data_IF_814119773501
#
_entry.id   IF_814119773501
#
_cell.length_a   1.000
_cell.length_b   1.000
_cell.length_c   1.000
_cell.angle_alpha   90.00
_cell.angle_beta   90.00
_cell.angle_gamma   90.00
#
_symmetry.space_group_name_H-M   'P 1'
#
loop_
_entity.id
_entity.type
_entity.pdbx_description
1 polymer ?
#
# COMPACT_ATOMS: atom_id res chain seq x y z
N UNK A 1 18.48 -28.72 17.38
CA UNK A 1 17.62 -27.99 17.54
C UNK A 1 15.90 -28.50 17.18
N UNK A 2 15.58 -29.63 16.79
CA UNK A 2 14.74 -30.30 16.62
C UNK A 2 13.85 -30.79 17.62
N UNK A 3 14.49 -30.65 18.77
CA UNK A 3 13.54 -30.79 19.88
C UNK A 3 13.49 -29.57 20.73
N UNK A 4 13.78 -28.31 20.21
CA UNK A 4 13.67 -26.89 20.88
C UNK A 4 11.89 -26.30 20.42
N UNK A 5 11.80 -26.78 19.20
CA UNK A 5 10.38 -26.05 18.58
C UNK A 5 9.34 -26.65 19.51
N UNK A 6 8.86 -28.15 19.71
CA UNK A 6 8.06 -28.87 20.50
C UNK A 6 8.31 -28.33 22.21
N UNK A 7 9.44 -28.14 22.41
CA UNK A 7 9.22 -27.54 23.99
C UNK A 7 8.88 -26.16 24.03
N UNK A 8 9.19 -25.16 22.92
CA UNK A 8 8.77 -24.06 22.84
C UNK A 8 7.50 -23.97 22.85
N UNK A 9 6.82 -24.60 21.86
CA UNK A 9 5.29 -24.71 21.54
C UNK A 9 4.38 -25.24 22.72
N UNK A 10 5.25 -25.78 23.70
CA UNK A 10 4.41 -26.67 25.20
C UNK A 10 4.22 -25.00 26.48
N UNK A 11 5.36 -24.61 26.34
CA UNK A 11 5.62 -22.64 26.81
C UNK A 11 4.72 -21.81 26.37
N UNK A 12 4.36 -22.15 24.67
CA UNK A 12 3.38 -20.79 24.39
C UNK A 12 1.64 -20.55 25.54
N UNK A 13 1.40 -21.69 26.41
CA UNK A 13 0.78 -21.96 27.21
C UNK A 13 0.85 -21.94 28.75
N UNK A 14 2.29 -21.43 28.86
CA UNK A 14 2.74 -21.16 30.20
C UNK A 14 1.33 -20.56 30.96
N UNK A 15 1.89 -20.32 32.00
CA UNK A 15 1.22 -19.42 33.33
C UNK A 15 2.07 -18.14 33.16
N UNK A 16 2.89 -18.78 33.59
CA UNK A 16 4.61 -17.60 33.75
C UNK A 16 4.38 -16.69 32.41
N UNK A 17 3.81 -15.65 32.51
CA UNK A 17 4.25 -14.64 31.11
C UNK A 17 5.79 -14.28 30.76
N UNK A 18 6.27 -14.02 31.78
CA UNK A 18 8.06 -14.20 30.80
C UNK A 18 8.26 -15.07 30.08
N UNK A 19 7.97 -16.34 30.74
CA UNK A 19 8.21 -17.96 30.41
C UNK A 19 7.27 -17.42 28.67
N UNK A 20 6.61 -17.82 29.20
CA UNK A 20 5.47 -17.68 28.02
C UNK A 20 5.61 -16.55 26.46
N UNK A 21 5.82 -15.56 26.89
CA UNK A 21 6.41 -14.61 26.33
C UNK A 21 7.96 -15.26 25.14
N UNK A 22 8.55 -15.50 26.23
CA UNK A 22 10.40 -15.69 25.87
C UNK A 22 9.88 -16.98 24.54
N UNK A 23 8.86 -18.00 25.16
CA UNK A 23 8.46 -19.20 24.51
C UNK A 23 8.40 -18.73 22.57
N UNK A 24 7.16 -17.75 22.75
CA UNK A 24 6.47 -17.01 21.52
C UNK A 24 7.72 -16.43 20.90
N UNK A 25 8.62 -15.76 21.57
CA UNK A 25 9.87 -14.64 20.93
C UNK A 25 10.99 -15.85 20.05
N UNK A 26 10.84 -17.36 20.89
CA UNK A 26 11.82 -17.74 20.34
C UNK A 26 11.30 -18.63 19.39
N UNK A 27 10.03 -19.28 19.27
CA UNK A 27 9.63 -19.71 17.95
C UNK A 27 9.04 -18.67 16.73
N UNK A 28 9.10 -17.53 16.99
CA UNK A 28 9.09 -16.54 15.77
C UNK A 28 10.77 -16.69 15.39
N UNK A 29 11.80 -16.52 15.70
CA UNK A 29 13.35 -17.39 15.70
C UNK A 29 13.50 -18.59 15.09
N UNK A 30 12.55 -19.56 15.14
CA UNK A 30 13.38 -20.58 15.07
C UNK A 30 11.97 -22.03 13.66
N UNK A 31 10.88 -21.59 14.29
CA UNK A 31 9.84 -22.38 13.77
C UNK A 31 9.63 -22.34 12.08
N UNK A 32 9.80 -23.95 11.45
CA UNK A 32 9.82 -24.13 10.35
C UNK A 32 8.76 -24.24 9.79
N UNK A 33 8.35 -24.46 8.65
CA UNK A 33 7.17 -24.90 7.73
C UNK A 33 6.47 -25.94 8.30
N UNK A 34 7.26 -27.08 8.80
CA UNK A 34 6.23 -28.18 9.68
C UNK A 34 5.43 -27.64 10.84
N UNK A 35 5.93 -26.91 11.66
CA UNK A 35 5.48 -26.46 12.95
C UNK A 35 4.57 -25.21 12.68
N UNK A 36 5.27 -24.57 11.99
CA UNK A 36 4.18 -23.42 11.17
C UNK A 36 2.52 -23.48 11.68
N UNK A 37 2.05 -24.63 11.26
CA UNK A 37 0.63 -24.62 11.10
C UNK A 37 0.07 -24.76 12.46
N UNK A 38 0.57 -25.13 13.32
CA UNK A 38 0.25 -24.91 14.95
C UNK A 38 1.08 -23.92 15.69
N UNK A 39 1.75 -23.15 15.24
CA UNK A 39 1.72 -21.91 15.62
C UNK A 39 0.95 -21.05 15.08
N UNK A 40 -0.13 -21.10 14.12
CA UNK A 40 -1.01 -20.21 13.49
C UNK A 40 -1.90 -20.62 14.15
N UNK A 41 -2.40 -21.88 14.23
CA UNK A 41 -3.49 -21.98 15.71
C UNK A 41 -3.54 -21.80 16.77
N UNK A 42 -2.24 -21.61 17.21
CA UNK A 42 -2.49 -21.10 18.68
C UNK A 42 -2.22 -19.40 18.51
N UNK A 43 -1.96 -19.17 17.38
CA UNK A 43 -2.41 -17.39 17.61
C UNK A 43 -4.02 -17.32 17.05
N UNK A 44 -4.54 -18.32 16.63
CA UNK A 44 -5.85 -18.02 16.42
C UNK A 44 -6.88 -18.27 17.73
N UNK A 45 -6.31 -19.11 18.76
CA UNK A 45 -7.14 -19.90 19.71
C UNK A 45 -6.56 -18.55 20.89
N UNK A 46 -5.31 -18.29 20.83
CA UNK A 46 -5.04 -16.95 22.09
C UNK A 46 -6.07 -15.42 21.89
N UNK A 47 -6.46 -15.43 21.02
CA UNK A 47 -8.14 -14.49 20.88
C UNK A 47 -6.85 -12.87 21.39
N UNK A 48 -7.50 -12.63 21.95
CA UNK A 48 -7.34 -11.15 22.78
C UNK A 48 -6.66 -11.10 23.93
N UNK A 49 -6.02 -12.53 24.40
CA UNK A 49 -4.68 -12.34 25.40
C UNK A 49 -3.91 -11.56 25.57
N UNK A 50 -3.45 -11.15 26.39
CA UNK A 50 -1.54 -9.98 26.60
C UNK A 50 -0.50 -10.95 25.74
N UNK A 51 -0.64 -12.24 25.41
CA UNK A 51 0.44 -13.05 24.28
C UNK A 51 0.05 -12.63 23.41
N UNK A 52 -1.49 -11.73 22.97
CA UNK A 52 -1.51 -12.11 21.26
C UNK A 52 -0.38 -10.88 20.34
N UNK A 53 -0.04 -9.74 21.18
CA UNK A 53 0.82 -8.95 20.26
C UNK A 53 2.51 -9.53 20.18
N UNK A 54 2.86 -10.18 21.20
CA UNK A 54 4.07 -11.31 21.06
C UNK A 54 4.05 -12.10 20.22
N UNK A 55 2.27 -13.07 19.82
CA UNK A 55 2.52 -14.09 19.02
C UNK A 55 2.51 -13.70 17.72
N UNK A 56 1.56 -12.60 17.37
CA UNK A 56 1.83 -11.73 16.26
C UNK A 56 2.94 -11.17 15.48
N UNK A 57 4.18 -11.05 16.21
CA UNK A 57 5.02 -10.32 15.96
C UNK A 57 5.85 -11.61 15.55
N UNK A 58 5.82 -12.84 16.73
CA UNK A 58 6.27 -13.88 16.31
C UNK A 58 6.20 -14.75 15.34
N UNK A 59 5.04 -14.27 14.76
CA UNK A 59 4.33 -15.16 13.64
C UNK A 59 5.03 -14.11 12.15
N UNK A 60 5.17 -12.92 12.19
CA UNK A 60 5.46 -12.08 11.67
C UNK A 60 6.90 -12.22 10.83
N UNK A 61 7.78 -12.54 12.14
CA UNK A 61 9.28 -12.78 12.22
C UNK A 61 9.28 -14.24 11.37
N UNK A 62 8.63 -14.91 11.49
CA UNK A 62 8.44 -16.34 10.87
C UNK A 62 8.13 -16.57 9.41
N UNK A 63 7.18 -15.41 9.07
CA UNK A 63 6.53 -15.68 7.89
C UNK A 63 7.95 -14.77 7.08
N UNK A 64 8.70 -13.66 7.50
CA UNK A 64 9.80 -13.07 6.92
C UNK A 64 10.68 -14.19 6.51
N UNK A 65 11.40 -15.11 7.18
CA UNK A 65 12.11 -15.92 6.91
C UNK A 65 11.67 -16.96 6.28
N UNK A 66 10.55 -17.52 6.00
CA UNK A 66 10.27 -18.81 5.59
C UNK A 66 10.20 -18.69 4.10
N UNK A 67 11.28 -20.10 3.47
CA UNK A 67 12.27 -20.02 2.37
C UNK A 67 10.67 -20.65 1.13
N UNK A 68 9.76 -21.50 2.31
CA UNK A 68 8.61 -22.09 0.89
C UNK A 68 7.42 -21.66 0.90
N UNK A 69 7.55 -19.98 0.64
CA UNK A 69 6.37 -19.22 0.71
C UNK A 69 5.41 -19.32 0.13
N UNK A 70 5.26 -20.62 -0.49
CA UNK A 70 3.86 -20.88 -1.58
C UNK A 70 2.99 -21.58 -0.66
N UNK A 71 3.89 -22.75 0.00
CA UNK A 71 3.34 -23.45 1.39
C UNK A 71 2.72 -23.03 2.63
N UNK A 72 3.27 -21.77 2.51
CA UNK A 72 3.05 -21.05 4.30
C UNK A 72 2.31 -20.35 3.91
N UNK A 73 1.94 -19.48 2.50
CA UNK A 73 0.89 -18.84 1.95
C UNK A 73 -0.26 -19.95 2.03
N UNK A 74 -0.77 -21.15 1.62
CA UNK A 74 -1.56 -21.73 1.68
C UNK A 74 -1.60 -21.99 3.04
N UNK A 75 -1.07 -22.42 4.04
CA UNK A 75 -1.32 -22.61 5.33
C UNK A 75 -2.13 -21.65 6.47
N UNK A 76 -1.78 -20.36 5.78
CA UNK A 76 -2.37 -19.37 5.94
C UNK A 76 -4.14 -18.89 5.46
N UNK A 77 -4.05 -19.05 4.49
CA UNK A 77 -5.23 -19.29 3.57
C UNK A 77 -6.48 -20.13 3.67
N UNK A 78 -5.56 -21.39 4.07
CA UNK A 78 -6.87 -22.70 4.27
C UNK A 78 -7.55 -22.21 5.42
N UNK A 79 -6.72 -21.24 6.72
CA UNK A 79 -7.23 -21.47 8.00
C UNK A 79 -8.65 -19.70 7.62
N UNK A 80 -8.55 -19.09 6.49
CA UNK A 80 -9.43 -18.05 6.22
C UNK A 80 -11.63 -18.14 6.40
N UNK A 81 -11.34 -19.38 6.24
CA UNK A 81 -12.85 -19.52 5.88
C UNK A 81 -13.53 -19.96 6.98
N UNK A 82 -13.05 -20.53 8.60
CA UNK A 82 -13.72 -20.39 9.32
C UNK A 82 -13.42 -19.50 10.83
N UNK A 83 -12.24 -18.76 9.98
CA UNK A 83 -12.35 -17.44 10.72
C UNK A 83 -12.90 -16.41 11.38
N UNK A 84 -13.26 -16.14 12.44
CA UNK A 84 -13.74 -14.73 12.74
C UNK A 84 -13.11 -13.86 11.68
N UNK A 85 -13.87 -12.31 11.63
CA UNK A 85 -13.57 -11.55 10.89
C UNK A 85 -12.25 -10.88 11.98
N UNK A 86 -11.83 -10.87 12.95
CA UNK A 86 -10.42 -10.26 13.38
C UNK A 86 -9.46 -11.40 12.83
N UNK A 87 -9.51 -12.61 13.03
CA UNK A 87 -8.76 -13.59 12.70
C UNK A 87 -8.14 -13.54 11.26
N UNK A 88 -9.08 -13.34 10.63
CA UNK A 88 -9.07 -12.56 8.64
C UNK A 88 -7.95 -11.98 8.98
N UNK A 89 -8.52 -10.89 9.36
CA UNK A 89 -7.87 -9.50 9.07
C UNK A 89 -5.97 -9.98 9.78
N UNK A 90 -5.78 -10.94 10.38
CA UNK A 90 -4.36 -11.08 11.40
C UNK A 90 -3.67 -12.05 9.95
N UNK A 91 -4.46 -12.87 9.45
CA UNK A 91 -3.88 -13.72 8.49
C UNK A 91 -3.50 -13.23 7.80
N UNK A 92 -4.62 -12.22 6.74
CA UNK A 92 -3.98 -11.39 6.02
C UNK A 92 -3.09 -10.79 6.58
N UNK A 93 -2.69 -10.00 7.27
CA UNK A 93 -1.59 -9.43 7.85
C UNK A 93 -0.19 -9.95 7.59
N UNK A 94 -0.45 -11.23 8.02
CA UNK A 94 0.59 -12.61 7.66
C UNK A 94 1.40 -12.48 6.93
N UNK A 95 -0.08 -12.80 5.62
CA UNK A 95 0.62 -12.99 3.92
C UNK A 95 1.08 -11.57 3.61
N UNK A 96 1.10 -10.73 3.61
CA UNK A 96 1.52 -9.51 3.53
C UNK A 96 3.43 -9.85 3.54
N UNK A 97 3.70 -10.32 4.63
CA UNK A 97 5.01 -10.62 5.40
C UNK A 97 5.73 -11.48 4.34
N UNK A 98 4.66 -12.98 4.19
CA UNK A 98 4.71 -13.94 3.51
C UNK A 98 5.43 -12.97 1.78
N UNK A 99 4.42 -12.79 1.30
CA UNK A 99 4.88 -12.28 0.09
C UNK A 99 4.75 -13.45 -1.25
N UNK A 100 4.66 -12.57 -2.48
CA UNK A 100 4.83 -13.90 -3.72
C UNK A 100 4.11 -13.96 -4.41
N UNK A 101 3.79 -15.10 -5.16
CA UNK A 101 2.71 -14.38 -5.87
C UNK A 101 1.33 -15.56 -5.69
N UNK A 102 1.66 -16.53 -4.52
CA UNK A 102 0.79 -17.60 -3.83
C UNK A 102 -0.26 -16.22 -3.31
N UNK A 103 0.15 -15.71 -2.27
CA UNK A 103 -0.09 -14.95 -1.38
C UNK A 103 -0.66 -13.85 -2.08
N UNK A 104 -0.53 -12.90 -3.18
CA UNK A 104 -1.11 -12.19 -3.54
C UNK A 104 -2.16 -13.07 -4.53
N UNK A 105 -2.48 -13.99 -5.03
CA UNK A 105 -3.50 -14.56 -6.06
C UNK A 105 -4.63 -14.79 -4.76
N UNK A 106 -4.35 -15.41 -3.40
CA UNK A 106 -4.95 -15.76 -2.56
C UNK A 106 -5.67 -14.20 -1.88
N UNK A 107 -5.11 -13.53 -1.59
CA UNK A 107 -5.64 -11.84 -1.52
C UNK A 107 -6.22 -11.31 -2.30
N UNK A 108 -5.90 -11.39 -3.15
CA UNK A 108 -6.60 -11.25 -4.60
C UNK A 108 -8.73 -11.96 -4.76
N UNK A 109 -7.84 -13.31 -4.74
CA UNK A 109 -9.59 -14.06 -4.86
C UNK A 109 -10.31 -13.70 -3.06
N UNK A 110 -9.78 -13.29 -1.81
CA UNK A 110 -10.19 -13.00 -1.00
C UNK A 110 -10.85 -11.33 -1.18
N UNK A 111 -10.73 -10.57 -1.59
CA UNK A 111 -11.10 -9.42 -2.09
C UNK A 111 -12.41 -9.56 -3.24
N UNK A 112 -12.39 -10.48 -3.61
CA UNK A 112 -12.87 -10.77 -4.57
C UNK A 112 -14.42 -11.37 -4.32
N UNK A 113 -14.37 -11.87 -3.05
CA UNK A 113 -15.12 -12.79 -2.34
C UNK A 113 -16.73 -11.68 -1.78
N UNK A 114 -17.57 -12.91 -2.05
CA UNK A 114 -19.31 -11.82 -1.30
C UNK A 114 -19.14 -12.17 0.18
N UNK A 115 -17.95 -12.67 1.14
CA UNK A 115 -18.35 -12.26 2.09
C UNK A 115 -17.51 -10.58 3.14
N UNK A 116 -17.94 -9.70 3.28
CA UNK A 116 -17.57 -8.61 3.36
C UNK A 116 -16.83 -8.50 4.02
N UNK A 117 -16.69 -9.27 5.05
CA UNK A 117 -15.44 -9.67 6.17
C UNK A 117 -14.08 -10.04 5.71
N UNK A 118 -13.87 -11.12 4.91
CA UNK A 118 -13.03 -11.50 3.91
C UNK A 118 -12.34 -10.61 3.08
N UNK A 119 -13.34 -9.76 2.25
CA UNK A 119 -12.66 -8.53 1.72
C UNK A 119 -12.38 -7.68 2.15
N UNK A 120 -12.95 -7.13 3.10
CA UNK A 120 -12.64 -6.21 3.57
C UNK A 120 -10.80 -6.22 4.55
N UNK A 121 -11.10 -7.54 5.08
CA UNK A 121 -9.50 -8.09 5.57
C UNK A 121 -8.55 -7.96 4.13
N UNK A 122 -9.09 -8.21 3.25
CA UNK A 122 -7.80 -8.62 1.84
C UNK A 122 -7.69 -7.04 1.17
N UNK A 123 -8.67 -6.32 1.43
CA UNK A 123 -8.26 -4.60 0.54
C UNK A 123 -7.82 -4.38 1.05
N UNK A 124 -7.71 -4.57 2.93
CA UNK A 124 -6.92 -3.85 3.74
C UNK A 124 -5.48 -4.24 3.37
N UNK A 125 -5.35 -5.24 3.30
CA UNK A 125 -4.16 -6.23 3.61
C UNK A 125 -2.80 -5.73 1.98
N UNK A 126 -3.82 -5.43 1.01
CA UNK A 126 -3.51 -5.49 -0.51
C UNK A 126 -2.92 -3.72 -0.43
N UNK A 127 -3.70 -3.04 0.18
CA UNK A 127 -3.33 -1.75 0.47
C UNK A 127 -2.15 -1.17 1.21
N UNK A 128 -1.23 -2.53 2.06
CA UNK A 128 -0.54 -2.36 2.54
C UNK A 128 0.83 -3.03 2.14
N UNK A 129 0.43 -3.83 1.33
CA UNK A 129 1.52 -4.86 0.33
C UNK A 129 2.81 -4.46 0.11
N UNK A 130 3.80 -5.35 0.63
CA UNK A 130 5.08 -4.83 0.94
C UNK A 130 5.66 -4.52 -1.02
N UNK A 131 5.14 -5.20 -1.87
CA UNK A 131 5.83 -5.19 -2.89
C UNK A 131 5.16 -4.40 -3.83
N UNK A 132 5.10 -4.21 -5.24
CA UNK A 132 4.85 -3.40 -6.24
C UNK A 132 3.91 -4.14 -7.06
N UNK A 133 4.25 -5.53 -6.93
CA UNK A 133 3.66 -6.32 -7.83
C UNK A 133 2.00 -6.76 -7.39
N UNK A 134 1.58 -6.18 -6.59
CA UNK A 134 0.31 -5.88 -6.11
C UNK A 134 -0.49 -4.71 -6.52
N UNK A 135 0.25 -3.81 -7.61
CA UNK A 135 -0.31 -2.69 -8.11
C UNK A 135 -1.37 -3.16 -9.09
N UNK A 136 -0.96 -4.10 -10.24
CA UNK A 136 -2.38 -4.53 -11.20
C UNK A 136 -3.61 -4.98 -10.29
N UNK A 137 -3.29 -5.80 -9.40
CA UNK A 137 -4.45 -6.00 -8.51
C UNK A 137 -5.75 -5.04 -7.87
N UNK A 138 -4.76 -4.31 -7.19
CA UNK A 138 -4.89 -3.03 -6.54
C UNK A 138 -5.84 -1.91 -7.50
N UNK A 139 -4.91 -1.72 -8.52
CA UNK A 139 -6.07 -1.11 -10.24
C UNK A 139 -7.25 -1.81 -10.52
N UNK A 140 -7.33 -2.95 -10.15
CA UNK A 140 -8.63 -3.44 -10.79
C UNK A 140 -9.59 -3.43 -9.71
N UNK A 141 -9.07 -3.96 -8.83
CA UNK A 141 -10.25 -4.00 -7.64
C UNK A 141 -10.90 -2.07 -7.36
N UNK A 142 -9.95 -1.43 -7.55
CA UNK A 142 -10.34 -0.14 -7.88
C UNK A 142 -11.34 -0.14 -8.82
N UNK A 143 -11.71 -0.17 -9.89
CA UNK A 143 -12.28 0.04 -11.17
C UNK A 143 -13.37 -0.35 -11.32
N UNK A 144 -13.59 -2.28 -10.90
CA UNK A 144 -14.33 -2.89 -11.01
C UNK A 144 -15.12 -3.62 -10.06
N UNK A 145 -13.80 -3.58 -8.65
CA UNK A 145 -14.18 -4.50 -7.19
C UNK A 145 -15.53 -3.50 -6.61
N UNK A 146 -16.07 -4.52 -5.34
CA UNK A 146 -16.38 -3.51 -4.21
C UNK A 146 -16.15 -2.42 -4.28
N UNK A 147 -17.83 -1.21 -4.39
CA UNK A 147 -17.91 0.21 -4.33
C UNK A 147 -17.41 0.51 -2.86
N UNK A 148 -17.66 -0.02 -2.14
CA UNK A 148 -17.33 0.13 -0.69
C UNK A 148 -15.83 0.02 -0.48
N UNK A 149 -15.15 -0.88 -1.36
CA UNK A 149 -13.49 -0.74 -1.20
C UNK A 149 -12.50 -0.20 -2.31
N UNK A 150 -13.23 0.16 -3.47
CA UNK A 150 -12.53 1.06 -4.27
C UNK A 150 -11.80 2.24 -3.95
N UNK A 151 -12.21 2.89 -3.55
CA UNK A 151 -11.59 4.19 -2.94
C UNK A 151 -9.80 3.64 -1.95
N UNK A 152 -10.06 2.81 -0.89
CA UNK A 152 -9.14 2.13 -0.81
C UNK A 152 -8.01 1.71 -1.19
N UNK A 153 -8.59 1.03 -2.07
CA UNK A 153 -7.59 0.27 -3.24
C UNK A 153 -6.81 0.96 -3.77
N UNK A 154 -7.58 2.06 -4.44
CA UNK A 154 -6.96 3.17 -5.14
C UNK A 154 -6.14 3.72 -4.43
N UNK A 155 -6.57 3.88 -3.21
CA UNK A 155 -5.22 5.06 -2.29
C UNK A 155 -4.16 3.38 -2.29
N UNK A 156 -4.58 2.75 -1.71
CA UNK A 156 -2.73 1.63 -2.03
C UNK A 156 -2.39 1.48 -3.23
N UNK A 157 -2.94 1.74 -4.36
CA UNK A 157 -2.14 2.09 -5.74
C UNK A 157 -1.20 3.40 -5.73
N UNK A 158 -2.01 4.31 -5.77
CA UNK A 158 -1.15 5.31 -5.07
C UNK A 158 -0.24 5.28 -4.09
N UNK A 159 -0.07 4.59 -3.25
CA UNK A 159 1.07 4.28 -2.55
C UNK A 159 1.93 4.15 -2.96
N UNK A 160 1.88 3.07 -4.35
CA UNK A 160 2.52 2.03 -4.71
C UNK A 160 3.46 3.21 -5.38
N UNK A 161 2.70 4.20 -5.71
CA UNK A 161 3.46 5.36 -7.07
C UNK A 161 4.09 5.65 -6.10
N UNK A 162 4.17 6.23 -5.01
CA UNK A 162 4.60 7.54 -3.75
C UNK A 162 5.70 6.68 -3.37
N UNK A 163 5.73 5.27 -2.65
CA UNK A 163 6.93 4.62 -2.14
C UNK A 163 8.07 3.80 -2.59
N UNK A 164 7.78 2.89 -4.00
CA UNK A 164 8.25 1.82 -4.68
C UNK A 164 9.18 2.57 -5.46
N UNK A 165 10.33 2.12 -5.56
CA UNK A 165 11.69 2.62 -6.65
C UNK A 165 11.48 1.61 -7.72
N UNK A 166 9.94 2.45 -8.78
CA UNK A 166 9.80 2.33 -9.83
C UNK A 166 10.15 2.90 -11.18
N UNK A 167 10.48 2.69 -11.71
CA UNK A 167 11.29 3.17 -13.49
C UNK A 167 10.47 4.36 -13.94
N UNK A 168 10.66 5.86 -14.80
CA UNK A 168 10.35 7.34 -14.74
C UNK A 168 9.02 6.72 -14.95
N UNK A 169 8.97 5.89 -16.47
CA UNK A 169 8.04 5.40 -17.61
C UNK A 169 6.72 5.28 -16.57
N UNK A 170 7.20 4.02 -15.93
CA UNK A 170 6.06 3.09 -15.39
C UNK A 170 5.33 4.24 -14.52
N UNK A 171 6.16 4.41 -13.65
CA UNK A 171 5.23 5.39 -12.55
C UNK A 171 4.42 6.47 -13.24
N UNK A 172 4.65 7.46 -14.40
CA UNK A 172 3.84 8.27 -15.11
C UNK A 172 2.37 7.49 -15.46
N UNK A 173 2.78 6.45 -16.06
CA UNK A 173 1.99 5.59 -16.44
C UNK A 173 0.91 5.10 -15.82
N UNK A 174 1.72 4.61 -14.34
CA UNK A 174 0.94 4.34 -12.96
C UNK A 174 -0.24 5.43 -12.51
N UNK A 175 0.26 6.72 -12.48
CA UNK A 175 -0.16 8.39 -12.43
C UNK A 175 -1.46 8.30 -13.38
N UNK A 176 -1.40 7.78 -14.42
CA UNK A 176 -2.40 8.32 -15.18
C UNK A 176 -3.51 7.22 -14.98
N UNK A 177 -3.31 6.13 -15.24
CA UNK A 177 -3.75 4.83 -14.62
C UNK A 177 -5.24 5.71 -13.46
N UNK A 178 -4.68 5.94 -12.10
CA UNK A 178 -4.75 5.81 -10.96
C UNK A 178 -5.77 7.72 -11.42
N UNK A 179 -5.84 8.34 -12.15
CA UNK A 179 -5.67 9.57 -12.39
C UNK A 179 -7.37 9.34 -13.32
N UNK A 180 -7.52 8.48 -13.96
CA UNK A 180 -8.81 8.37 -14.99
C UNK A 180 -9.47 6.79 -13.89
N UNK A 181 -9.36 6.33 -13.16
CA UNK A 181 -9.74 5.70 -12.33
C UNK A 181 -10.23 6.61 -10.90
N UNK A 182 -10.09 7.21 -10.63
CA UNK A 182 -10.32 8.11 -9.68
C UNK A 182 -11.80 8.69 -10.01
N UNK A 183 -12.51 8.16 -9.06
CA UNK A 183 -14.25 8.73 -8.94
C UNK A 183 -14.36 9.76 -8.60
N UNK A 184 -13.25 10.36 -7.57
CA UNK A 184 -13.53 11.64 -6.70
C UNK A 184 -12.89 12.54 -6.74
N UNK A 185 -12.52 13.67 -6.29
CA UNK A 185 -11.53 14.86 -6.53
C UNK A 185 -10.50 14.57 -5.68
N UNK A 186 -10.51 14.46 -3.96
CA UNK A 186 -9.77 13.85 -3.27
C UNK A 186 -8.55 13.15 -3.78
N UNK A 187 -9.21 11.82 -4.47
CA UNK A 187 -7.92 11.03 -5.15
C UNK A 187 -7.32 11.61 -6.40
N UNK A 188 -7.72 12.23 -6.93
CA UNK A 188 -7.98 13.17 -8.52
C UNK A 188 -6.38 14.45 -7.79
N UNK A 189 -7.07 15.04 -7.09
CA UNK A 189 -5.78 16.13 -6.11
C UNK A 189 -4.36 15.14 -5.32
N UNK A 190 -5.04 13.91 -4.72
CA UNK A 190 -3.58 13.17 -4.38
C UNK A 190 -2.63 12.86 -5.26
N UNK A 191 -3.19 12.36 -6.74
CA UNK A 191 -2.33 12.14 -7.80
C UNK A 191 -1.65 13.39 -8.49
N UNK A 192 -2.22 14.60 -8.70
CA UNK A 192 -1.78 15.85 -8.79
C UNK A 192 -0.68 16.04 -7.76
N UNK A 193 -0.99 15.97 -6.42
CA UNK A 193 0.34 15.62 -5.77
C UNK A 193 1.43 14.82 -5.85
N UNK A 194 0.75 13.72 -6.03
CA UNK A 194 2.32 12.50 -6.69
C UNK A 194 3.27 13.10 -7.39
N UNK A 195 2.30 13.78 -8.43
CA UNK A 195 3.50 14.27 -9.64
C UNK A 195 4.61 15.01 -9.48
N UNK A 196 4.57 15.66 -7.99
CA UNK A 196 5.08 16.65 -7.59
C UNK A 196 6.40 15.83 -7.07
N UNK A 197 6.18 14.83 -6.70
CA UNK A 197 7.35 13.94 -5.91
C UNK A 197 8.56 13.48 -6.79
N UNK A 198 8.10 13.15 -8.52
CA UNK A 198 8.72 12.81 -9.32
C UNK A 198 8.57 13.81 -10.68
N UNK A 199 8.74 15.08 -10.47
CA UNK A 199 8.75 15.77 -11.55
C UNK A 199 9.62 15.67 -12.94
N UNK A 200 8.64 15.81 -13.94
CA UNK A 200 9.02 15.53 -15.30
C UNK A 200 7.96 16.67 -16.37
N UNK A 201 8.30 16.56 -17.29
CA UNK A 201 7.72 17.65 -18.31
C UNK A 201 6.45 16.66 -18.53
N UNK A 202 6.28 15.78 -19.03
CA UNK A 202 5.25 14.83 -19.13
C UNK A 202 4.32 15.12 -17.29
N UNK A 203 4.61 15.08 -16.60
CA UNK A 203 3.69 15.27 -15.35
C UNK A 203 3.37 16.68 -15.71
N UNK A 204 4.03 17.63 -15.51
CA UNK A 204 3.51 18.94 -15.74
C UNK A 204 2.51 19.06 -16.98
N UNK A 205 2.93 18.36 -17.78
CA UNK A 205 1.60 18.51 -19.19
C UNK A 205 0.53 17.60 -18.80
N UNK A 206 0.76 16.59 -17.61
CA UNK A 206 -1.01 16.13 -17.16
C UNK A 206 -1.19 16.96 -16.29
N UNK A 207 -0.71 17.92 -15.48
CA UNK A 207 -1.13 18.78 -14.42
C UNK A 207 -2.18 19.53 -15.06
N UNK A 208 -1.60 20.44 -16.17
CA UNK A 208 -1.67 21.86 -16.80
C UNK A 208 -3.74 21.62 -17.24
N UNK A 209 -4.22 20.30 -18.00
CA UNK A 209 -5.60 20.65 -18.41
C UNK A 209 -6.45 20.82 -16.83
N UNK A 210 -6.17 20.26 -16.00
CA UNK A 210 -6.69 20.54 -14.18
C UNK A 210 -6.87 21.87 -13.73
N UNK A 211 -6.15 22.78 -14.27
CA UNK A 211 -5.65 23.92 -13.77
C UNK A 211 -7.17 24.97 -14.31
N UNK A 212 -8.09 24.53 -15.21
CA UNK A 212 -9.34 25.31 -15.69
C UNK A 212 -10.40 24.66 -14.44
N UNK A 213 -10.67 23.44 -14.34
CA UNK A 213 -11.37 22.64 -13.53
C UNK A 213 -11.71 23.19 -11.21
N UNK A 214 -12.72 24.13 -11.15
CA UNK A 214 -12.64 24.67 -10.10
C UNK A 214 -12.76 23.56 -8.91
N UNK A 215 -13.20 22.20 -9.47
CA UNK A 215 -12.64 21.64 -7.95
C UNK A 215 -11.18 21.07 -7.66
N UNK A 216 -10.59 21.22 -9.20
CA UNK A 216 -8.87 21.03 -8.71
C UNK A 216 -8.14 21.61 -9.32
N UNK A 217 -8.62 22.96 -9.58
CA UNK A 217 -7.60 24.31 -10.15
C UNK A 217 -6.36 24.55 -8.36
N UNK A 218 -6.95 24.77 -7.51
CA UNK A 218 -5.71 25.08 -6.41
C UNK A 218 -5.05 23.76 -6.13
N UNK A 219 -4.93 23.12 -6.47
CA UNK A 219 -4.06 21.58 -6.45
C UNK A 219 -2.98 21.55 -7.51
N UNK A 220 -3.96 21.47 -8.54
CA UNK A 220 -3.10 21.06 -9.83
C UNK A 220 -2.37 23.06 -10.10
N UNK A 221 -2.62 23.69 -9.69
CA UNK A 221 -1.70 25.02 -9.22
C UNK A 221 -0.56 25.10 -8.83
N UNK A 222 -0.66 24.38 -7.57
CA UNK A 222 0.68 24.02 -6.65
C UNK A 222 1.21 23.19 -7.24
N UNK A 223 0.77 22.16 -7.69
CA UNK A 223 1.38 20.97 -8.35
C UNK A 223 2.38 21.53 -9.44
N UNK A 224 1.79 22.13 -10.63
CA UNK A 224 2.69 23.14 -11.61
C UNK A 224 3.01 23.55 -10.64
N UNK A 225 3.26 24.58 -10.28
CA UNK A 225 4.28 25.38 -10.10
C UNK A 225 5.88 24.47 -9.45
N UNK A 226 5.49 22.97 -8.53
CA UNK A 226 6.37 22.17 -7.86
C UNK A 226 6.94 21.42 -8.70
N UNK A 227 6.86 21.32 -10.01
CA UNK A 227 6.91 20.65 -10.91
C UNK A 227 7.68 21.78 -11.91
N UNK A 228 7.39 22.33 -12.17
CA UNK A 228 8.16 23.94 -12.91
C UNK A 228 9.12 24.01 -12.75
N UNK A 229 9.49 23.96 -11.06
CA UNK A 229 10.61 24.60 -10.72
C UNK A 229 11.74 23.63 -10.50
N UNK A 230 11.71 22.64 -10.77
CA UNK A 230 12.75 21.58 -10.69
C UNK A 230 12.87 21.11 -12.35
N UNK A 231 12.36 21.46 -13.37
CA UNK A 231 12.30 21.19 -15.08
C UNK A 231 12.65 22.76 -15.69
N UNK A 232 12.63 23.71 -15.05
CA UNK A 232 12.49 25.29 -15.91
C UNK A 232 13.92 24.97 -16.62
N UNK A 233 14.77 24.35 -16.15
CA UNK A 233 16.42 24.21 -16.92
C UNK A 233 16.13 23.06 -17.68
N UNK A 234 15.64 22.49 -17.89
CA UNK A 234 15.15 21.22 -18.92
C UNK A 234 14.37 21.58 -19.88
N UNK A 235 13.59 22.03 -19.55
CA UNK A 235 12.16 22.51 -20.47
C UNK A 235 11.65 23.85 -20.85
N UNK A 236 12.61 24.72 -20.51
CA UNK A 236 11.72 26.53 -20.09
C UNK A 236 10.75 26.78 -21.19
N UNK A 237 10.14 26.50 -22.37
CA UNK A 237 9.36 26.72 -23.15
C UNK A 237 8.20 26.24 -22.33
N UNK A 238 7.90 24.50 -21.81
CA UNK A 238 6.61 23.81 -21.33
C UNK A 238 6.76 24.89 -19.92
N UNK A 239 7.39 25.13 -19.16
CA UNK A 239 7.12 25.73 -18.02
C UNK A 239 6.52 27.39 -18.19
N UNK A 240 7.20 28.02 -18.90
CA UNK A 240 6.83 29.64 -19.18
C UNK A 240 4.93 29.16 -19.64
N UNK A 241 4.98 28.45 -20.55
CA UNK A 241 3.57 27.97 -21.05
C UNK A 241 2.53 27.91 -19.68
N UNK A 242 2.74 26.55 -18.94
CA UNK A 242 2.27 26.25 -18.00
C UNK A 242 1.88 27.60 -16.91
N UNK A 243 3.32 28.40 -16.89
CA UNK A 243 3.60 29.36 -15.55
C UNK A 243 2.26 30.32 -15.76
N UNK A 244 2.07 30.89 -17.46
CA UNK A 244 1.39 31.85 -17.61
C UNK A 244 0.33 31.31 -17.18
N UNK A 245 -0.56 30.21 -17.46
CA UNK A 245 -1.57 29.65 -16.89
C UNK A 245 -2.48 29.51 -16.02
N UNK A 246 -1.07 29.37 -15.10
CA UNK A 246 -1.07 29.22 -13.41
C UNK A 246 -1.45 30.72 -12.63
N UNK A 247 -0.52 31.78 -13.38
CA UNK A 247 -0.53 32.76 -13.02
C UNK A 247 -2.50 33.72 -13.16
N UNK A 248 -2.66 33.34 -14.32
CA UNK A 248 -4.33 33.82 -14.71
C UNK A 248 -4.81 32.83 -13.78
N UNK A 249 -5.30 31.56 -13.49
CA UNK A 249 -6.40 31.12 -12.70
C UNK A 249 -5.90 30.99 -10.89
N UNK A 250 -4.88 31.17 -10.69
CA UNK A 250 -4.59 30.77 -9.41
C UNK A 250 -5.48 32.04 -8.54
N UNK A 251 -5.81 32.00 -7.22
CA UNK A 251 -5.86 32.91 -6.37
C UNK A 251 -5.17 33.01 -5.19
N UNK A 252 -4.67 32.15 -4.98
CA UNK A 252 -3.43 31.75 -4.31
C UNK A 252 -2.08 33.11 -4.85
N UNK A 253 -1.78 33.73 -3.85
CA UNK A 253 -1.11 35.09 -3.93
C UNK A 253 0.48 33.68 -3.63
N UNK A 254 1.11 33.35 -3.06
CA UNK A 254 2.57 32.60 -3.24
C UNK A 254 2.48 31.56 -4.36
N UNK A 255 1.34 30.74 -4.36
CA UNK A 255 1.69 30.56 -5.65
C UNK A 255 1.73 31.22 -7.23
N UNK A 256 0.67 32.59 -7.37
CA UNK A 256 1.28 33.68 -8.34
C UNK A 256 2.67 34.21 -8.21
N UNK A 257 2.98 34.64 -6.93
CA UNK A 257 3.99 35.05 -6.88
C UNK A 257 5.37 33.90 -7.56
N UNK A 258 5.14 32.48 -7.10
CA UNK A 258 6.38 31.54 -7.66
C UNK A 258 6.37 31.13 -8.81
N UNK A 259 5.20 31.01 -9.37
CA UNK A 259 4.37 30.88 -11.14
C UNK A 259 5.08 31.95 -11.52
N UNK A 260 5.25 33.62 -11.10
CA UNK A 260 6.17 34.49 -12.07
C UNK A 260 7.45 34.69 -11.78
N UNK A 261 8.13 34.31 -11.20
CA UNK A 261 9.42 33.95 -10.83
C UNK A 261 10.04 32.60 -11.69
N UNK A 262 8.97 31.76 -11.87
CA UNK A 262 9.14 30.62 -12.50
C UNK A 262 9.18 31.37 -13.96
N UNK A 263 8.37 31.74 -14.25
CA UNK A 263 8.43 32.65 -15.70
C UNK A 263 9.47 33.27 -16.30
N UNK A 264 9.95 33.75 -15.30
CA UNK A 264 10.76 35.16 -15.44
C UNK A 264 12.18 34.13 -15.42
N UNK A 265 12.39 32.78 -14.88
CA UNK A 265 13.38 32.06 -15.11
C UNK A 265 12.83 31.15 -16.38
N UNK A 266 12.39 31.24 -17.27
CA UNK A 266 12.13 30.55 -17.92
C UNK A 266 11.98 31.65 -19.32
N UNK A 267 12.10 32.62 -19.58
CA UNK A 267 12.92 32.97 -20.89
C UNK A 267 14.43 33.19 -20.74
#
# INVERSE_FOLDING_TARGET
>A
IPRVIPLLLKYVTSEDVELRNSAIDGLGMTVGLKDFPQLVDQMLAIGSSPSAKPMKEALRKACQRMGDQDTASQILLDRMTDATPAAQTELMDLLIYIGGQQALAGAQAAAESNDDATANAATQALGRWLTPDAAPVLLELAKSGNSAYRVRCLRGYIRIIRQFGLRPAQRFQMSKLAFAAATRDEERKLILNTLTRFPSVQGLRMVVPHLANPSLSEEASKAAVAIADRIVNNDPQSVSSAMTKVITVTTNEEVAKRAKVLLSRAK
#
